data_IF_747017267645
#
_entry.id   IF_747017267645
#
_cell.length_a   1.000
_cell.length_b   1.000
_cell.length_c   1.000
_cell.angle_alpha   90.00
_cell.angle_beta   90.00
_cell.angle_gamma   90.00
#
_symmetry.space_group_name_H-M   'P 1'
#
loop_
_entity.id
_entity.type
_entity.pdbx_description
1 polymer ?
#
# COMPACT_ATOMS: atom_id res chain seq x y z
N UNK A 1 -67.54 -29.95 3.45
CA UNK A 1 -66.36 -30.34 4.46
C UNK A 1 -64.89 -30.11 4.24
N UNK A 2 -64.05 -29.57 4.37
CA UNK A 2 -62.52 -28.89 4.41
C UNK A 2 -62.16 -28.89 5.27
N UNK A 3 -61.31 -29.67 5.92
CA UNK A 3 -60.31 -29.35 7.22
C UNK A 3 -59.66 -28.12 6.70
N UNK A 4 -59.53 -27.99 8.27
CA UNK A 4 -59.32 -26.38 9.31
C UNK A 4 -57.40 -26.96 9.33
N UNK A 5 -56.44 -26.00 8.59
CA UNK A 5 -54.76 -26.06 9.36
C UNK A 5 -54.54 -25.28 9.79
N UNK A 6 -54.02 -25.43 11.11
CA UNK A 6 -53.79 -24.88 12.32
C UNK A 6 -52.53 -24.13 11.96
N UNK A 7 -52.35 -22.74 12.54
CA UNK A 7 -51.17 -21.88 12.68
C UNK A 7 -50.37 -22.21 13.39
N UNK A 8 -48.97 -22.84 12.80
CA UNK A 8 -47.71 -23.00 13.69
C UNK A 8 -46.84 -21.35 13.47
N UNK A 9 -46.96 -21.11 14.78
CA UNK A 9 -46.59 -19.87 15.63
C UNK A 9 -44.64 -20.32 15.42
N UNK A 10 -43.56 -19.83 14.72
CA UNK A 10 -42.28 -19.53 14.64
C UNK A 10 -41.80 -19.25 15.57
N UNK A 11 -41.46 -19.34 17.01
CA UNK A 11 -40.45 -18.37 18.30
C UNK A 11 -38.83 -18.29 16.99
N UNK A 12 -38.38 -16.95 17.23
CA UNK A 12 -37.35 -16.72 16.69
C UNK A 12 -36.10 -16.84 17.97
N UNK A 13 -35.35 -17.92 17.49
CA UNK A 13 -34.13 -18.44 18.00
C UNK A 13 -33.08 -17.52 18.05
N UNK A 14 -33.13 -16.75 20.02
CA UNK A 14 -32.00 -15.85 19.92
C UNK A 14 -30.88 -16.09 20.51
N UNK A 15 -29.80 -16.05 19.31
CA UNK A 15 -28.58 -16.88 19.43
C UNK A 15 -28.12 -15.75 20.68
N UNK A 16 -27.18 -16.36 21.26
CA UNK A 16 -27.06 -15.76 22.70
C UNK A 16 -25.18 -15.45 22.01
N UNK A 17 -25.00 -13.62 22.00
CA UNK A 17 -23.99 -13.24 21.29
C UNK A 17 -22.87 -13.43 22.87
N UNK A 18 -21.99 -14.77 22.70
CA UNK A 18 -20.43 -14.57 23.87
C UNK A 18 -19.99 -13.67 23.55
N UNK A 19 -18.97 -13.11 24.58
CA UNK A 19 -18.04 -12.45 25.55
C UNK A 19 -17.12 -12.08 23.83
N UNK A 20 -17.28 -10.72 23.25
CA UNK A 20 -16.24 -10.63 22.74
C UNK A 20 -15.19 -10.52 23.18
N UNK A 21 -13.77 -11.06 22.49
CA UNK A 21 -12.65 -11.53 23.51
C UNK A 21 -11.73 -10.00 22.15
N UNK A 22 -11.31 -8.81 23.40
CA UNK A 22 -11.01 -8.04 23.04
C UNK A 22 -9.28 -8.17 22.68
N UNK A 23 -9.33 -8.56 21.11
CA UNK A 23 -7.29 -8.67 21.15
C UNK A 23 -6.96 -7.55 21.49
N UNK A 24 -6.03 -8.22 22.19
CA UNK A 24 -5.21 -7.45 23.03
C UNK A 24 -4.48 -6.26 22.76
N UNK A 25 -4.36 -4.88 22.74
CA UNK A 25 -3.76 -3.82 22.28
C UNK A 25 -2.27 -3.88 21.95
N UNK A 26 -2.25 -4.21 20.73
CA UNK A 26 -0.76 -3.95 20.02
C UNK A 26 -0.22 -2.26 20.81
N UNK A 27 0.89 -2.45 21.36
CA UNK A 27 2.05 -1.42 21.75
C UNK A 27 1.37 -0.26 20.91
N UNK A 28 2.28 1.19 21.49
CA UNK A 28 1.38 1.94 20.46
C UNK A 28 2.75 1.94 19.75
N UNK A 29 2.60 2.42 18.60
CA UNK A 29 3.69 2.47 17.37
C UNK A 29 4.76 3.28 18.24
N UNK A 30 5.72 3.04 17.74
CA UNK A 30 6.98 4.25 18.04
C UNK A 30 6.72 5.46 17.21
N UNK A 31 7.34 6.33 18.44
CA UNK A 31 7.16 7.65 17.74
C UNK A 31 8.29 7.60 15.98
N UNK A 32 7.76 8.32 15.11
CA UNK A 32 7.45 8.55 14.13
C UNK A 32 9.58 8.43 14.15
N UNK A 33 9.65 7.30 12.60
CA UNK A 33 11.08 6.59 12.45
C UNK A 33 11.97 8.32 12.33
N UNK A 34 12.99 8.76 12.36
CA UNK A 34 13.84 10.05 12.05
C UNK A 34 13.64 10.49 10.86
N UNK A 35 13.61 11.90 11.23
CA UNK A 35 14.02 12.67 10.08
C UNK A 35 14.38 12.88 8.94
N UNK A 36 15.60 11.86 9.64
CA UNK A 36 16.96 12.13 8.65
C UNK A 36 16.83 10.46 7.60
N UNK A 37 16.26 9.90 7.33
CA UNK A 37 16.03 8.49 5.99
C UNK A 37 17.65 9.47 5.41
N UNK A 38 18.17 8.58 5.33
CA UNK A 38 19.42 8.33 4.08
C UNK A 38 18.75 7.99 2.77
N UNK A 39 19.86 9.12 1.59
CA UNK A 39 18.73 8.85 0.48
C UNK A 39 18.74 7.01 0.30
N UNK A 40 17.19 6.57 -0.21
CA UNK A 40 17.57 5.17 -0.37
C UNK A 40 18.27 4.86 -1.59
N UNK A 41 18.75 3.56 -1.10
CA UNK A 41 19.96 3.15 -2.20
C UNK A 41 19.02 1.10 -2.66
N UNK A 42 19.72 0.50 -3.83
CA UNK A 42 18.99 -0.11 -4.22
C UNK A 42 19.86 -1.00 -4.69
N UNK A 43 19.58 -2.47 -4.07
CA UNK A 43 19.90 -3.94 -4.18
C UNK A 43 19.33 -4.51 -5.62
N UNK A 44 20.00 -4.87 -6.43
CA UNK A 44 19.46 -5.98 -7.78
C UNK A 44 20.20 -7.50 -7.85
N UNK A 45 19.38 -8.02 -7.46
CA UNK A 45 19.55 -9.71 -8.09
C UNK A 45 18.71 -10.40 -8.92
N UNK A 46 18.97 -11.48 -9.25
CA UNK A 46 17.74 -12.42 -9.76
C UNK A 46 16.75 -13.02 -9.27
N UNK A 47 15.67 -13.37 -9.61
CA UNK A 47 14.68 -14.18 -8.93
C UNK A 47 14.80 -15.61 -9.28
N UNK A 48 14.61 -16.42 -8.32
CA UNK A 48 14.87 -17.31 -8.29
C UNK A 48 13.79 -18.03 -8.75
N UNK A 49 13.40 -19.18 -9.75
CA UNK A 49 12.89 -20.10 -9.81
C UNK A 49 11.89 -20.80 -8.75
N UNK A 50 10.17 -20.86 -8.55
CA UNK A 50 9.80 -21.60 -7.46
C UNK A 50 10.36 -23.19 -7.40
N UNK A 51 10.61 -23.15 -6.58
CA UNK A 51 10.42 -24.87 -6.45
C UNK A 51 9.23 -25.75 -6.52
N UNK A 52 9.09 -26.28 -7.73
CA UNK A 52 7.48 -26.35 -8.26
C UNK A 52 7.77 -27.69 -8.23
N UNK A 53 6.37 -28.39 -7.25
CA UNK A 53 7.01 -29.81 -7.24
C UNK A 53 6.36 -30.59 -8.50
N UNK A 54 6.65 -31.22 -9.08
CA UNK A 54 6.20 -31.57 -10.99
C UNK A 54 4.61 -31.78 -10.56
N UNK A 55 4.32 -32.73 -9.64
CA UNK A 55 2.77 -32.90 -10.00
C UNK A 55 1.79 -32.13 -9.11
N UNK A 56 2.14 -30.62 -8.60
CA UNK A 56 1.49 -29.23 -9.23
C UNK A 56 1.36 -28.70 -9.75
N UNK A 57 2.18 -28.62 -11.05
CA UNK A 57 2.55 -28.20 -12.12
C UNK A 57 1.16 -28.04 -13.63
N UNK A 58 0.64 -28.81 -13.29
CA UNK A 58 -0.54 -28.77 -13.84
C UNK A 58 -2.06 -28.66 -13.65
N UNK A 59 -2.00 -28.30 -12.18
CA UNK A 59 -2.92 -28.18 -10.88
C UNK A 59 -3.29 -26.87 -10.83
N UNK A 60 -4.50 -26.18 -11.51
CA UNK A 60 -5.20 -24.93 -11.00
C UNK A 60 -5.04 -24.53 -9.41
N UNK A 61 -4.01 -23.52 -9.29
CA UNK A 61 -3.82 -23.01 -7.82
C UNK A 61 -5.03 -22.52 -7.13
N UNK A 62 -6.40 -22.60 -8.15
CA UNK A 62 -7.23 -22.30 -7.22
C UNK A 62 -8.33 -23.93 -6.76
N UNK A 63 -7.94 -24.81 -7.19
CA UNK A 63 -8.16 -26.35 -6.69
C UNK A 63 -7.97 -26.68 -5.37
N UNK A 64 -8.59 -26.39 -4.05
CA UNK A 64 -8.94 -26.34 -2.90
C UNK A 64 -7.78 -25.72 -2.13
N UNK A 65 -7.51 -25.04 -1.04
CA UNK A 65 -6.75 -24.23 -0.03
C UNK A 65 -5.87 -25.41 0.72
N UNK A 66 -6.04 -26.45 0.57
CA UNK A 66 -5.77 -27.24 1.92
C UNK A 66 -4.56 -28.43 0.89
N UNK A 67 -4.76 -28.48 -0.41
CA UNK A 67 -3.93 -29.80 -0.73
C UNK A 67 -2.58 -28.93 -1.06
N UNK A 68 -1.79 -30.42 -0.96
CA UNK A 68 0.05 -29.76 -1.19
C UNK A 68 0.60 -28.61 -2.51
N UNK A 69 -0.60 -29.00 -3.19
CA UNK A 69 -1.04 -28.45 -4.48
C UNK A 69 -1.69 -26.77 -4.40
N UNK A 70 -2.01 -26.59 -3.11
CA UNK A 70 -2.95 -25.94 -3.05
C UNK A 70 -2.56 -24.15 -2.75
N UNK A 71 -3.03 -22.57 -3.60
CA UNK A 71 -2.90 -22.07 -3.70
C UNK A 71 -1.69 -21.47 -2.04
N UNK A 72 -2.51 -21.88 -0.81
CA UNK A 72 -1.68 -21.27 0.06
C UNK A 72 -0.56 -21.70 0.47
N UNK A 73 -0.03 -23.07 0.02
CA UNK A 73 1.28 -23.94 -0.04
C UNK A 73 2.27 -23.15 -1.00
N UNK A 74 1.49 -23.33 -2.28
CA UNK A 74 2.34 -22.61 -3.33
C UNK A 74 2.91 -21.03 -3.20
N UNK A 75 2.04 -19.91 -2.31
CA UNK A 75 1.99 -18.67 -2.07
C UNK A 75 3.56 -18.86 -1.05
N UNK A 76 3.54 -20.16 0.15
CA UNK A 76 4.66 -19.63 0.70
C UNK A 76 5.67 -20.03 0.18
N UNK A 77 5.94 -20.41 -0.84
CA UNK A 77 7.21 -21.23 -1.81
C UNK A 77 8.05 -19.75 -2.30
N UNK A 78 7.00 -18.60 -2.67
CA UNK A 78 7.41 -17.86 -3.48
C UNK A 78 8.60 -17.12 -2.20
N UNK A 79 8.82 -17.41 -1.36
CA UNK A 79 9.82 -17.26 0.02
C UNK A 79 11.17 -17.59 -1.07
N UNK A 80 11.20 -18.73 -1.80
CA UNK A 80 12.45 -19.89 -2.22
C UNK A 80 12.80 -18.79 -3.41
N UNK A 81 12.06 -18.30 -4.05
CA UNK A 81 12.35 -17.32 -5.47
C UNK A 81 12.53 -15.81 -4.67
N UNK A 82 12.47 -15.40 -3.43
CA UNK A 82 13.16 -14.33 -3.11
C UNK A 82 14.79 -14.36 -3.48
N UNK A 83 15.33 -13.10 -3.69
CA UNK A 83 16.99 -13.31 -3.38
C UNK A 83 17.37 -12.98 -2.10
N UNK A 84 18.32 -13.63 -2.28
CA UNK A 84 19.26 -13.93 -0.29
C UNK A 84 19.28 -12.23 -0.11
N UNK A 85 19.79 -11.56 -0.87
CA UNK A 85 20.16 -10.24 -0.09
C UNK A 85 18.92 -9.25 0.47
N UNK A 86 17.56 -9.81 -0.49
CA UNK A 86 16.35 -9.28 -0.25
C UNK A 86 15.63 -9.79 1.04
N UNK A 87 15.83 -10.93 1.25
CA UNK A 87 15.78 -11.69 2.69
C UNK A 87 16.43 -11.25 3.70
N UNK A 88 17.57 -10.97 3.24
CA UNK A 88 18.51 -10.24 4.86
C UNK A 88 17.91 -8.99 4.74
N UNK A 89 17.75 -8.23 4.20
CA UNK A 89 17.47 -6.63 3.90
C UNK A 89 15.79 -6.71 5.06
N UNK A 90 14.92 -7.81 4.65
CA UNK A 90 13.92 -7.81 5.20
C UNK A 90 14.15 -7.82 6.99
N UNK A 91 15.19 -9.43 7.02
CA UNK A 91 15.74 -9.34 8.29
C UNK A 91 16.22 -8.26 8.85
N UNK A 92 16.95 -7.75 8.88
CA UNK A 92 17.67 -6.35 9.16
C UNK A 92 16.95 -5.42 9.50
N UNK A 93 16.27 -4.80 8.14
CA UNK A 93 15.20 -3.69 8.45
C UNK A 93 13.71 -3.74 9.01
N UNK A 94 12.70 -4.99 8.43
CA UNK A 94 12.01 -5.16 9.28
C UNK A 94 11.75 -6.37 10.17
N UNK A 95 12.98 -6.61 10.95
CA UNK A 95 12.90 -7.49 12.32
C UNK A 95 12.17 -8.94 11.64
N UNK A 96 12.05 -9.47 10.45
CA UNK A 96 10.95 -10.30 10.24
C UNK A 96 12.34 -11.51 9.78
N UNK A 97 12.23 -12.60 10.82
CA UNK A 97 12.72 -13.97 10.56
C UNK A 97 12.40 -14.79 9.31
N UNK A 98 13.14 -15.68 8.64
CA UNK A 98 12.63 -16.32 7.70
C UNK A 98 11.29 -17.46 7.93
N UNK A 99 10.96 -18.27 9.07
CA UNK A 99 9.82 -18.46 9.20
C UNK A 99 8.55 -17.39 9.30
N UNK A 100 8.78 -16.20 10.16
CA UNK A 100 7.55 -15.06 9.58
C UNK A 100 7.44 -14.51 8.38
N UNK A 101 7.90 -14.46 7.53
CA UNK A 101 8.29 -14.39 6.04
C UNK A 101 6.94 -15.03 5.45
N UNK A 102 7.68 -16.70 5.85
CA UNK A 102 6.58 -17.37 5.17
C UNK A 102 5.03 -17.41 6.01
N UNK A 103 5.04 -17.20 7.41
CA UNK A 103 3.79 -17.47 7.92
C UNK A 103 2.56 -16.08 7.61
N UNK A 104 3.46 -14.95 6.99
CA UNK A 104 3.26 -13.63 6.59
C UNK A 104 2.47 -13.95 4.62
N UNK A 105 3.33 -14.72 3.98
CA UNK A 105 3.03 -15.17 3.20
C UNK A 105 1.78 -15.73 2.83
N UNK A 106 1.58 -17.01 3.98
CA UNK A 106 0.72 -17.70 4.15
C UNK A 106 -0.72 -17.19 4.63
N UNK A 107 -0.52 -16.12 5.72
CA UNK A 107 -1.68 -15.65 5.69
C UNK A 107 -2.46 -14.19 4.62
N UNK A 108 -1.41 -13.89 3.71
CA UNK A 108 -1.87 -13.07 2.84
C UNK A 108 -2.76 -13.37 2.08
N UNK A 109 -3.34 -14.88 1.55
CA UNK A 109 -3.99 -15.22 0.48
C UNK A 109 -5.34 -15.01 1.14
N UNK A 110 -5.75 -15.39 2.48
CA UNK A 110 -6.76 -15.16 2.87
C UNK A 110 -7.37 -13.50 2.43
N UNK A 111 -6.35 -12.51 3.13
CA UNK A 111 -6.71 -11.03 3.40
C UNK A 111 -6.52 -10.50 1.67
N UNK A 112 -5.98 -11.06 0.70
CA UNK A 112 -5.98 -10.43 -0.47
C UNK A 112 -7.14 -10.88 -1.21
N UNK A 113 -7.59 -11.98 -1.07
CA UNK A 113 -8.28 -13.07 -1.87
C UNK A 113 -7.76 -13.31 -2.87
N UNK A 114 -8.04 -14.57 -3.35
CA UNK A 114 -7.92 -15.58 -3.98
C UNK A 114 -7.09 -15.16 -5.46
N UNK A 115 -7.95 -14.40 -5.94
CA UNK A 115 -7.80 -13.92 -7.71
C UNK A 115 -6.26 -12.87 -7.47
N UNK A 116 -6.41 -12.23 -7.03
CA UNK A 116 -5.03 -11.41 -6.58
C UNK A 116 -3.91 -12.21 -6.15
N UNK A 117 -4.00 -12.81 -5.27
CA UNK A 117 -2.61 -14.23 -4.71
C UNK A 117 -2.33 -15.09 -5.90
N UNK A 118 -3.87 -15.65 -6.78
CA UNK A 118 -2.92 -16.27 -7.58
C UNK A 118 -2.45 -15.57 -8.95
N UNK A 119 -2.69 -14.07 -9.42
CA UNK A 119 -2.09 -13.33 -10.33
C UNK A 119 -0.84 -12.82 -9.48
N UNK A 120 -0.83 -13.37 -8.66
CA UNK A 120 0.86 -13.07 -7.79
C UNK A 120 1.89 -13.66 -7.76
N UNK A 121 1.00 -15.12 -8.18
CA UNK A 121 1.31 -16.21 -8.15
C UNK A 121 1.99 -16.69 -8.97
N UNK A 122 1.29 -16.74 -10.42
CA UNK A 122 1.83 -16.74 -11.54
C UNK A 122 2.68 -15.68 -12.13
N UNK A 123 3.04 -14.62 -11.38
CA UNK A 123 3.90 -13.37 -11.53
C UNK A 123 4.85 -14.52 -11.18
N UNK A 124 5.52 -14.28 -10.18
CA UNK A 124 6.46 -15.34 -9.78
C UNK A 124 6.65 -16.55 -10.16
N UNK A 125 5.71 -17.53 -10.84
CA UNK A 125 5.90 -18.55 -11.29
C UNK A 125 6.48 -18.38 -12.88
N UNK A 126 5.29 -17.20 -13.64
CA UNK A 126 5.96 -17.26 -14.91
C UNK A 126 7.47 -16.75 -15.27
N UNK A 127 8.26 -16.24 -14.31
CA UNK A 127 9.54 -15.87 -14.36
C UNK A 127 10.55 -16.86 -14.25
N UNK A 128 10.70 -16.98 -15.61
CA UNK A 128 11.85 -18.02 -15.93
C UNK A 128 13.37 -17.68 -15.39
N UNK A 129 14.30 -18.52 -14.55
CA UNK A 129 15.47 -18.19 -14.14
C UNK A 129 15.80 -17.02 -14.79
N UNK A 130 16.34 -15.93 -14.20
CA UNK A 130 16.90 -14.96 -14.90
C UNK A 130 16.61 -13.68 -14.89
N UNK A 131 15.29 -13.11 -14.29
CA UNK A 131 14.48 -11.78 -14.17
C UNK A 131 15.47 -11.62 -12.96
N UNK A 132 15.79 -9.98 -13.55
CA UNK A 132 16.56 -9.40 -12.42
C UNK A 132 15.53 -8.24 -12.01
N UNK A 133 15.27 -8.50 -10.66
CA UNK A 133 14.57 -7.02 -9.63
C UNK A 133 15.61 -6.42 -8.75
N UNK A 134 15.37 -5.29 -8.42
CA UNK A 134 15.75 -4.53 -7.51
C UNK A 134 14.81 -3.94 -6.13
N UNK A 135 15.18 -4.02 -5.05
CA UNK A 135 14.72 -3.61 -4.20
C UNK A 135 15.45 -2.72 -2.96
N UNK A 136 14.58 -1.53 -2.16
CA UNK A 136 15.14 -0.81 -1.57
C UNK A 136 16.28 -1.19 -0.38
N UNK A 137 17.51 -0.81 -0.23
CA UNK A 137 18.39 -1.51 1.19
C UNK A 137 17.34 -0.85 2.38
N UNK A 138 17.29 0.28 2.44
CA UNK A 138 16.23 0.69 3.12
C UNK A 138 15.14 1.42 2.97
N UNK A 139 14.36 0.04 3.00
CA UNK A 139 12.70 0.56 2.67
C UNK A 139 12.00 1.46 3.72
N UNK A 140 11.21 2.47 3.09
CA UNK A 140 10.94 3.70 4.00
C UNK A 140 9.38 3.20 4.62
N UNK A 141 8.97 1.87 4.20
CA UNK A 141 8.38 1.65 5.02
C UNK A 141 8.55 0.70 5.91
N UNK A 142 7.13 -0.28 6.17
CA UNK A 142 7.19 -1.65 7.07
C UNK A 142 6.33 -2.50 6.82
N UNK A 143 6.59 -3.78 7.27
CA UNK A 143 5.11 -4.76 6.24
C UNK A 143 3.89 -4.35 7.19
N UNK A 144 3.94 -3.32 8.30
CA UNK A 144 2.41 -3.18 8.48
C UNK A 144 1.93 -1.89 8.20
N UNK A 145 2.29 -1.53 7.30
CA UNK A 145 2.22 -0.47 6.42
C UNK A 145 1.00 -0.69 5.58
N UNK A 146 0.88 -2.04 4.89
CA UNK A 146 0.29 -2.87 4.08
C UNK A 146 -0.59 -3.76 4.79
N UNK A 147 -1.93 -4.19 3.98
CA UNK A 147 -2.78 -4.40 4.73
C UNK A 147 -2.62 -6.88 4.53
N UNK A 148 -1.66 -7.08 3.51
CA UNK A 148 -1.15 -8.30 3.11
C UNK A 148 0.24 -8.45 2.98
N UNK A 149 1.29 -9.18 3.01
CA UNK A 149 2.67 -9.39 2.69
C UNK A 149 2.91 -9.78 0.88
N UNK A 150 1.81 -10.20 0.46
CA UNK A 150 2.77 -9.71 -1.07
C UNK A 150 1.94 -8.73 -1.77
N UNK A 151 1.15 -7.68 -1.03
CA UNK A 151 1.66 -6.35 -1.10
C UNK A 151 3.01 -5.67 -0.51
N UNK A 152 3.32 -6.01 0.50
CA UNK A 152 4.91 -5.73 0.79
C UNK A 152 5.90 -6.19 -0.11
N UNK A 153 5.54 -7.45 -0.72
CA UNK A 153 6.84 -7.78 -1.84
C UNK A 153 5.66 -6.95 -3.23
N UNK A 154 5.22 -6.44 -3.24
CA UNK A 154 4.74 -5.80 -4.47
C UNK A 154 5.12 -4.74 -4.76
N UNK A 155 5.51 -3.48 -3.41
CA UNK A 155 6.18 -2.59 -2.95
C UNK A 155 7.41 -2.19 -3.22
N UNK A 156 7.96 -3.75 -3.01
CA UNK A 156 9.22 -3.66 -2.42
C UNK A 156 9.98 -3.78 -4.04
N UNK A 157 9.66 -4.62 -5.11
CA UNK A 157 10.08 -5.09 -6.08
C UNK A 157 10.11 -3.64 -7.03
N UNK A 158 10.87 -3.53 -7.82
CA UNK A 158 11.08 -2.20 -8.83
C UNK A 158 11.79 -2.87 -9.72
N UNK A 159 11.54 -2.06 -11.18
CA UNK A 159 12.38 -2.64 -12.24
C UNK A 159 13.80 -1.87 -12.86
N UNK A 160 14.98 -2.76 -12.49
CA UNK A 160 16.23 -2.36 -12.36
C UNK A 160 16.69 -0.92 -13.57
N UNK A 161 16.00 -0.89 -14.60
CA UNK A 161 15.99 -0.18 -15.91
C UNK A 161 15.85 1.40 -15.34
N UNK A 162 14.60 1.17 -14.58
CA UNK A 162 13.95 2.28 -14.01
C UNK A 162 14.86 3.34 -12.57
N UNK A 163 15.21 2.72 -12.42
CA UNK A 163 16.20 3.45 -11.15
C UNK A 163 17.14 4.34 -11.49
N UNK A 164 17.10 4.98 -12.10
CA UNK A 164 17.40 7.05 -12.44
C UNK A 164 16.16 7.97 -12.73
N UNK A 165 15.00 6.73 -12.47
CA UNK A 165 13.90 7.53 -12.34
C UNK A 165 13.65 8.69 -11.44
N UNK A 166 13.10 9.29 -11.09
CA UNK A 166 12.45 10.36 -9.67
C UNK A 166 11.79 9.25 -8.84
N UNK A 167 11.40 8.20 -9.18
CA UNK A 167 10.98 6.86 -8.31
C UNK A 167 10.90 5.82 -9.14
N UNK A 168 11.43 4.97 -8.65
CA UNK A 168 11.50 3.53 -9.74
C UNK A 168 10.07 2.96 -9.82
N UNK A 169 10.19 2.56 -10.67
CA UNK A 169 8.84 1.99 -11.32
C UNK A 169 8.92 0.52 -10.46
N UNK A 170 7.46 -0.21 -10.35
CA UNK A 170 7.12 -1.30 -9.94
C UNK A 170 6.60 -1.85 -11.44
N UNK A 171 6.86 -3.39 -11.13
CA UNK A 171 6.12 -4.40 -12.30
C UNK A 171 4.98 -4.02 -11.68
N UNK A 172 3.95 -3.86 -13.07
CA UNK A 172 2.66 -3.45 -13.61
C UNK A 172 1.70 -4.83 -13.60
N UNK A 173 2.12 -5.92 -14.25
CA UNK A 173 1.71 -6.92 -14.18
C UNK A 173 2.10 -8.12 -12.89
N UNK A 174 2.57 -7.58 -12.25
CA UNK A 174 3.06 -8.19 -10.41
C UNK A 174 1.88 -6.98 -9.48
N UNK A 175 0.16 -7.52 -9.17
CA UNK A 175 -0.51 -6.69 -8.51
C UNK A 175 -0.14 -6.16 -7.13
N UNK A 176 -0.65 -4.76 -7.49
CA UNK A 176 -0.34 -4.34 -5.87
C UNK A 176 -0.84 -4.32 -4.58
N UNK A 177 -0.39 -3.82 -3.71
CA UNK A 177 -1.05 -4.08 -2.50
C UNK A 177 -1.83 -2.81 -1.91
N UNK A 178 -2.45 -2.87 -1.19
CA UNK A 178 -3.70 -2.02 -0.35
C UNK A 178 -2.64 -1.64 0.93
N UNK A 179 -2.76 -0.44 1.10
CA UNK A 179 -1.93 0.00 2.12
C UNK A 179 -3.10 -0.03 3.59
N UNK A 180 -2.64 0.01 4.74
CA UNK A 180 -3.39 -0.23 6.20
C UNK A 180 -4.37 0.94 6.31
N UNK A 181 -5.53 0.78 6.59
CA UNK A 181 -6.41 1.66 6.90
C UNK A 181 -6.38 2.87 8.23
N UNK A 182 -5.99 2.09 9.39
CA UNK A 182 -5.80 2.47 10.67
C UNK A 182 -4.33 2.85 11.21
N UNK A 183 -3.54 3.72 10.04
CA UNK A 183 -1.98 4.25 10.12
C UNK A 183 -1.84 5.38 9.64
N UNK A 184 -0.94 6.34 10.22
CA UNK A 184 -0.65 7.20 10.09
C UNK A 184 0.82 6.76 9.11
N UNK A 185 0.43 6.98 7.20
CA UNK A 185 1.62 6.67 6.55
C UNK A 185 2.56 7.76 6.15
N UNK A 186 3.42 7.87 5.73
CA UNK A 186 4.41 8.86 5.55
C UNK A 186 5.11 8.84 4.12
N UNK A 187 5.13 9.84 3.14
CA UNK A 187 6.43 9.98 2.77
C UNK A 187 7.86 11.03 2.58
N UNK A 188 8.72 10.15 3.14
CA UNK A 188 9.82 10.86 2.86
C UNK A 188 10.49 11.54 2.08
N UNK A 189 11.32 12.63 2.19
CA UNK A 189 12.38 13.07 1.19
C UNK A 189 13.53 11.89 0.25
N UNK A 190 13.53 11.38 1.42
CA UNK A 190 14.57 10.20 1.41
C UNK A 190 13.68 8.87 0.11
N UNK A 191 12.47 9.04 -0.43
CA UNK A 191 12.04 7.85 -1.01
C UNK A 191 11.63 8.33 -2.39
N UNK A 192 12.51 9.49 -2.60
CA UNK A 192 12.38 9.91 -4.22
C UNK A 192 13.77 10.95 -4.64
N UNK A 193 14.44 10.90 -5.61
CA UNK A 193 15.02 12.24 -5.87
C UNK A 193 14.19 13.12 -6.56
N UNK A 194 14.57 14.30 -5.24
CA UNK A 194 13.88 15.52 -5.19
C UNK A 194 14.52 16.30 -6.36
N UNK A 195 15.44 16.19 -7.03
CA UNK A 195 15.50 17.11 -8.27
C UNK A 195 14.61 17.01 -9.24
N UNK A 196 14.46 15.44 -9.60
CA UNK A 196 13.68 14.77 -10.59
C UNK A 196 12.46 14.55 -10.27
N UNK A 197 11.94 14.75 -8.80
CA UNK A 197 10.21 14.80 -8.45
C UNK A 197 9.64 16.57 -9.15
N UNK A 198 10.57 17.49 -8.44
CA UNK A 198 10.50 18.92 -8.35
C UNK A 198 10.82 19.39 -10.20
N UNK A 199 11.48 18.45 -11.43
CA UNK A 199 11.29 18.68 -12.55
C UNK A 199 9.74 18.34 -13.05
N UNK A 200 9.33 16.98 -12.35
CA UNK A 200 7.71 16.64 -12.97
C UNK A 200 6.71 17.73 -12.37
N UNK A 201 7.10 18.29 -11.18
CA UNK A 201 6.04 19.65 -11.05
C UNK A 201 5.85 20.80 -11.91
N UNK A 202 6.28 20.65 -13.23
CA UNK A 202 6.35 21.70 -14.02
C UNK A 202 5.71 20.89 -14.85
N UNK A 203 5.47 19.70 -15.62
CA UNK A 203 4.92 18.75 -16.33
C UNK A 203 3.22 18.63 -15.43
N UNK A 204 3.32 18.71 -14.04
CA UNK A 204 2.06 18.17 -13.44
C UNK A 204 0.95 19.31 -13.30
N UNK A 205 1.60 20.83 -13.25
CA UNK A 205 1.06 22.12 -13.71
C UNK A 205 1.26 22.86 -14.19
N UNK A 206 0.03 22.42 -15.69
CA UNK A 206 0.00 22.79 -16.60
C UNK A 206 0.34 24.85 -16.35
N UNK A 207 0.98 25.29 -16.84
CA UNK A 207 1.55 26.76 -17.04
C UNK A 207 0.01 27.27 -17.63
N UNK A 208 -1.06 27.54 -17.14
CA UNK A 208 -2.33 28.44 -17.64
C UNK A 208 -1.92 29.96 -18.14
N UNK A 209 -1.96 30.11 -19.41
CA UNK A 209 -1.23 31.31 -19.15
C UNK A 209 -2.30 32.81 -19.18
N UNK A 210 -3.70 32.12 -19.08
CA UNK A 210 -4.62 32.85 -18.33
C UNK A 210 -4.82 33.04 -17.19
N UNK A 211 -4.85 34.54 -16.69
CA UNK A 211 -4.43 34.94 -15.44
C UNK A 211 -5.20 34.41 -14.56
N UNK A 212 -6.69 34.04 -14.74
CA UNK A 212 -7.60 33.26 -14.28
C UNK A 212 -7.39 31.98 -13.15
N UNK A 213 -6.40 31.92 -11.98
CA UNK A 213 -6.81 31.04 -11.11
C UNK A 213 -7.10 30.13 -10.67
N UNK A 214 -7.06 28.79 -12.25
CA UNK A 214 -7.18 27.30 -12.31
C UNK A 214 -5.79 26.69 -12.34
N UNK A 215 -5.02 26.07 -11.17
CA UNK A 215 -4.08 25.32 -11.78
C UNK A 215 -4.69 24.07 -12.53
N UNK A 216 -4.26 24.18 -13.54
CA UNK A 216 -4.50 23.19 -14.27
C UNK A 216 -3.27 21.94 -13.97
N UNK A 217 -4.00 20.64 -13.75
CA UNK A 217 -3.65 19.29 -13.66
C UNK A 217 -3.76 18.51 -14.69
N UNK A 218 -3.14 17.90 -15.12
CA UNK A 218 -3.44 16.36 -15.58
C UNK A 218 -4.44 15.88 -15.18
N UNK A 219 -5.22 15.06 -16.35
CA UNK A 219 -6.53 14.49 -15.94
C UNK A 219 -6.18 13.76 -14.72
N UNK A 220 -7.60 13.32 -13.78
CA UNK A 220 -7.41 11.94 -12.68
C UNK A 220 -6.82 10.85 -13.58
N UNK A 221 -7.17 10.99 -14.45
CA UNK A 221 -6.77 9.22 -14.89
C UNK A 221 -5.35 8.84 -15.21
N UNK A 222 -5.04 9.87 -15.80
CA UNK A 222 -3.41 10.03 -16.15
C UNK A 222 -2.40 10.32 -14.68
N UNK A 223 -2.94 10.98 -13.86
CA UNK A 223 -2.37 10.65 -12.40
C UNK A 223 -2.44 9.73 -11.90
N UNK A 224 -3.44 9.16 -11.59
CA UNK A 224 -3.35 7.72 -11.14
C UNK A 224 -2.70 6.85 -12.11
N UNK A 225 -2.84 6.44 -13.31
CA UNK A 225 -1.45 5.83 -14.51
C UNK A 225 -0.23 6.31 -13.92
N UNK A 226 0.42 7.57 -13.62
CA UNK A 226 1.64 8.06 -13.09
C UNK A 226 2.03 7.28 -12.15
N UNK A 227 1.57 7.86 -10.42
CA UNK A 227 1.39 6.79 -8.99
C UNK A 227 1.18 5.57 -9.06
N UNK A 228 0.51 5.12 -9.94
CA UNK A 228 0.59 3.69 -10.29
C UNK A 228 1.67 2.80 -10.38
N UNK A 229 2.09 3.61 -11.33
CA UNK A 229 3.33 2.94 -12.26
C UNK A 229 4.56 3.04 -10.92
N UNK A 230 4.35 3.98 -9.68
CA UNK A 230 5.57 4.00 -8.77
C UNK A 230 5.60 3.08 -7.69
N UNK A 231 6.94 2.52 -7.68
CA UNK A 231 7.72 1.79 -6.96
C UNK A 231 7.07 2.46 -5.30
N UNK A 232 7.16 1.54 -4.42
CA UNK A 232 7.29 1.79 -2.64
C UNK A 232 5.71 1.88 -2.28
N UNK A 233 5.48 2.42 -1.28
CA UNK A 233 4.67 2.95 -0.31
C UNK A 233 4.29 4.70 -0.78
N UNK A 234 5.26 5.21 -1.74
CA UNK A 234 4.68 6.75 -2.33
C UNK A 234 4.05 6.27 -3.38
N UNK A 235 4.44 5.53 -4.11
CA UNK A 235 3.11 5.63 -5.17
C UNK A 235 1.86 5.08 -4.84
N UNK A 236 2.05 4.04 -3.85
CA UNK A 236 0.50 3.78 -2.90
C UNK A 236 -0.27 4.64 -2.65
N UNK A 237 0.72 5.82 -2.06
CA UNK A 237 -0.30 6.52 -1.29
C UNK A 237 -0.95 7.59 -2.20
N UNK A 238 0.20 7.92 -2.78
CA UNK A 238 -0.10 9.18 -4.09
C UNK A 238 -1.62 8.91 -4.87
N UNK A 239 -1.42 7.16 -5.21
CA UNK A 239 -2.41 6.28 -5.38
C UNK A 239 -3.46 6.69 -5.20
N UNK A 240 -3.79 6.15 -3.68
CA UNK A 240 -4.78 6.58 -3.03
C UNK A 240 -5.61 7.91 -2.60
N UNK A 241 -4.51 8.60 -2.90
CA UNK A 241 -4.99 10.48 -2.69
C UNK A 241 -5.78 10.32 -3.86
N UNK A 242 -5.78 9.97 -5.36
CA UNK A 242 -6.04 9.97 -6.71
C UNK A 242 -7.57 9.97 -6.43
N UNK A 243 -8.37 10.39 -5.36
CA UNK A 243 -9.96 9.98 -5.67
C UNK A 243 -11.04 11.26 -6.33
N UNK A 244 -11.48 11.19 -6.72
CA UNK A 244 -12.99 11.54 -7.41
C UNK A 244 -13.65 12.83 -6.48
N UNK A 245 -13.97 13.93 -7.46
CA UNK A 245 -15.00 15.38 -6.40
C UNK A 245 -15.40 14.51 -5.50
N UNK A 246 -15.96 14.56 -4.41
CA UNK A 246 -16.65 14.22 -3.56
C UNK A 246 -16.48 12.98 -2.80
N UNK A 247 -15.38 12.55 -3.09
CA UNK A 247 -14.71 11.08 -2.69
C UNK A 247 -13.67 10.99 -1.38
N UNK A 248 -13.93 12.56 -1.05
CA UNK A 248 -12.81 12.56 -0.04
C UNK A 248 -13.67 12.53 1.26
N UNK A 249 -13.56 11.71 2.54
CA UNK A 249 -14.17 12.22 3.74
C UNK A 249 -12.79 12.14 4.95
N UNK A 250 -13.67 12.73 5.99
CA UNK A 250 -12.70 13.22 7.44
C UNK A 250 -12.95 11.88 8.20
N UNK A 251 -12.01 10.96 8.78
CA UNK A 251 -12.19 9.87 9.41
C UNK A 251 -11.36 10.30 11.08
N UNK A 252 -10.85 11.32 11.01
CA UNK A 252 -10.34 11.41 12.63
C UNK A 252 -11.13 12.60 13.19
N UNK A 253 -11.09 12.24 14.34
CA UNK A 253 -11.92 12.38 15.24
C UNK A 253 -12.37 13.80 15.41
N UNK A 254 -11.33 14.59 15.57
CA UNK A 254 -10.88 15.93 15.92
C UNK A 254 -11.65 16.99 14.53
N UNK A 255 -12.05 16.14 13.66
CA UNK A 255 -12.57 17.24 12.16
C UNK A 255 -11.42 17.71 11.35
N UNK A 256 -11.74 17.34 10.11
CA UNK A 256 -10.58 17.70 9.08
C UNK A 256 -11.25 19.83 9.12
N UNK A 257 -9.67 20.28 8.36
CA UNK A 257 -10.02 21.97 7.97
C UNK A 257 -10.18 21.37 6.07
N UNK A 258 -10.69 22.25 5.63
CA UNK A 258 -11.29 21.79 4.27
C UNK A 258 -10.20 23.15 3.42
N UNK A 259 -9.34 22.81 2.17
CA UNK A 259 -8.33 23.38 1.78
C UNK A 259 -8.47 24.82 1.81
N UNK A 260 -9.72 25.15 1.53
CA UNK A 260 -10.08 26.55 0.95
C UNK A 260 -9.58 27.65 2.35
N UNK A 261 -9.55 26.97 3.32
CA UNK A 261 -9.80 27.93 3.96
C UNK A 261 -8.60 28.76 4.76
N UNK A 262 -7.18 27.85 4.78
CA UNK A 262 -5.98 28.28 4.61
C UNK A 262 -5.06 27.17 3.98
N UNK A 263 -3.77 27.57 3.66
CA UNK A 263 -2.94 26.59 3.75
C UNK A 263 -2.45 25.88 5.04
N UNK A 264 -2.99 24.77 5.00
CA UNK A 264 -2.79 23.97 5.96
C UNK A 264 -1.66 24.33 7.23
N UNK A 265 -1.76 24.75 8.29
CA UNK A 265 -0.94 24.89 9.57
C UNK A 265 -0.26 23.07 10.16
N UNK A 266 0.72 22.99 10.33
CA UNK A 266 1.29 21.45 10.39
C UNK A 266 0.59 21.54 11.79
N UNK A 267 0.76 20.01 11.61
CA UNK A 267 -0.55 19.43 12.62
C UNK A 267 -2.20 19.23 12.51
N UNK A 268 -2.51 20.17 11.52
CA UNK A 268 -3.88 20.12 10.88
C UNK A 268 -4.36 19.13 9.95
N UNK A 269 -5.21 18.24 10.45
CA UNK A 269 -5.74 17.38 9.28
C UNK A 269 -6.09 18.27 8.32
N UNK A 270 -6.34 17.73 6.94
CA UNK A 270 -6.58 18.52 6.02
C UNK A 270 -7.29 17.15 4.49
N UNK A 271 -8.51 17.77 4.70
CA UNK A 271 -9.38 16.79 3.43
C UNK A 271 -9.44 17.90 2.25
N UNK A 272 -9.06 17.26 1.63
CA UNK A 272 -8.69 18.02 0.36
C UNK A 272 -10.43 18.35 -0.51
N UNK A 273 -10.13 18.63 -1.53
CA UNK A 273 -11.67 19.10 -2.03
C UNK A 273 -11.86 17.84 -3.19
N UNK A 274 -11.04 17.86 -4.06
CA UNK A 274 -10.44 16.90 -5.48
C UNK A 274 -8.47 16.33 -5.45
N UNK A 275 -8.30 15.92 -6.11
CA UNK A 275 -7.17 15.32 -6.20
C UNK A 275 -5.89 16.49 -6.87
N UNK A 276 -6.44 17.62 -7.09
CA UNK A 276 -5.52 18.72 -7.55
C UNK A 276 -5.18 18.84 -6.10
N UNK A 277 -6.21 19.46 -4.84
CA UNK A 277 -5.94 19.98 -3.96
C UNK A 277 -4.69 18.86 -2.99
N UNK A 278 -5.14 17.41 -2.99
CA UNK A 278 -4.49 16.59 -2.38
C UNK A 278 -2.96 16.33 -2.96
N UNK A 279 -2.65 16.87 -4.32
CA UNK A 279 -1.30 16.77 -5.44
C UNK A 279 -0.95 18.53 -4.78
N UNK A 280 -1.48 19.21 -4.78
CA UNK A 280 -0.84 20.45 -4.33
C UNK A 280 -0.38 20.79 -3.19
N UNK A 281 -1.36 19.94 -2.00
CA UNK A 281 -0.40 19.78 -0.26
C UNK A 281 0.51 19.08 -0.44
N UNK A 282 1.19 17.61 -1.37
CA UNK A 282 1.61 17.06 -1.55
C UNK A 282 3.26 17.83 -2.08
N UNK A 283 3.05 18.26 -2.96
CA UNK A 283 3.85 19.28 -3.65
C UNK A 283 4.28 20.44 -2.64
N UNK A 284 3.81 21.09 -1.73
CA UNK A 284 3.97 21.95 -1.05
C UNK A 284 4.71 21.64 0.41
N UNK A 285 4.35 20.08 1.00
CA UNK A 285 5.68 19.24 1.13
C UNK A 285 6.45 19.10 0.86
N UNK A 286 6.70 19.07 -0.53
CA UNK A 286 8.12 19.09 -1.61
C UNK A 286 8.92 20.49 -1.05
N UNK A 287 8.42 21.38 -1.00
CA UNK A 287 9.31 22.53 -1.20
C UNK A 287 9.37 23.14 0.09
N UNK A 288 8.59 22.63 1.01
CA UNK A 288 8.94 22.84 2.46
C UNK A 288 9.97 21.65 3.15
N UNK A 289 10.27 20.96 2.80
CA UNK A 289 11.60 20.25 2.95
C UNK A 289 10.91 19.03 4.17
N UNK A 290 9.68 18.70 3.98
CA UNK A 290 9.02 17.66 5.36
C UNK A 290 8.52 16.71 5.24
N UNK A 291 8.16 15.97 5.93
CA UNK A 291 7.47 14.44 5.67
C UNK A 291 5.89 15.08 4.96
N UNK A 292 4.77 14.02 4.22
CA UNK A 292 4.02 14.15 3.99
C UNK A 292 3.14 13.29 4.88
N UNK A 293 2.31 13.18 5.45
CA UNK A 293 1.72 12.27 5.95
C UNK A 293 0.46 11.93 5.52
N UNK A 294 -0.47 11.45 5.53
CA UNK A 294 -0.99 10.11 4.98
C UNK A 294 -2.20 9.34 5.54
N UNK A 295 -3.42 9.39 6.04
CA UNK A 295 -4.41 8.12 6.59
C UNK A 295 -4.96 8.27 5.50
N UNK A 296 -5.60 6.98 5.62
CA UNK A 296 -6.41 5.94 4.62
C UNK A 296 -8.06 5.11 5.60
N UNK A 297 -8.22 5.97 7.00
CA UNK A 297 -8.66 5.47 8.13
C UNK A 297 -8.64 6.48 9.14
N UNK A 298 -9.15 5.97 10.15
CA UNK A 298 -9.72 6.59 11.90
C UNK A 298 -8.17 6.38 12.34
N UNK A 299 -7.38 7.53 12.83
CA UNK A 299 -6.41 7.70 13.60
C UNK A 299 -6.25 8.16 14.81
N UNK A 300 -5.83 7.80 16.09
CA UNK A 300 -6.18 8.34 16.82
C UNK A 300 -5.14 9.14 17.46
N UNK A 301 -5.73 10.17 18.76
CA UNK A 301 -5.32 11.65 18.90
C UNK A 301 -3.34 11.56 18.85
N UNK A 302 -3.37 10.53 19.67
CA UNK A 302 -1.92 10.34 20.17
C UNK A 302 -1.45 9.95 19.30
N UNK A 303 -1.53 9.65 17.97
CA UNK A 303 -0.74 9.52 16.40
C UNK A 303 -1.02 10.41 15.84
N UNK A 304 -1.83 11.78 16.02
CA UNK A 304 -1.92 12.75 15.33
C UNK A 304 -0.46 13.22 14.52
N UNK A 305 -0.12 13.48 13.52
CA UNK A 305 1.15 13.99 12.74
C UNK A 305 1.37 15.42 13.20
N UNK A 306 2.45 15.44 13.57
CA UNK A 306 2.81 17.35 13.40
C UNK A 306 3.09 17.57 12.20
N UNK A 307 2.91 16.97 11.26
CA UNK A 307 3.40 17.61 10.02
C UNK A 307 2.56 17.72 8.88
N UNK A 308 3.00 18.65 7.79
CA UNK A 308 1.18 18.76 6.61
C UNK A 308 0.75 16.80 6.22
N UNK A 309 -0.28 16.81 6.73
CA UNK A 309 -1.09 15.56 6.27
C UNK A 309 -2.83 15.87 5.78
N UNK A 310 -3.04 14.77 5.06
CA UNK A 310 -4.26 14.47 4.44
C UNK A 310 -4.76 13.11 5.24
N UNK A 311 -6.51 13.66 5.67
CA UNK A 311 -6.96 12.32 5.60
C UNK A 311 -7.56 12.07 4.53
N UNK A 312 -7.87 10.58 4.18
CA UNK A 312 -8.41 9.94 2.85
C UNK A 312 -9.43 8.94 3.32
N UNK A 313 -10.21 9.31 4.12
CA UNK A 313 -11.91 8.35 4.21
C UNK A 313 -12.46 7.80 3.10
#
# INVERSE_FOLDING_TARGET
MKPSLPLLLTVPLVAALGPRVRAGSEPPDPAPFPLSISKITYSCDAIQPIPLDPACHHQDPRATRITACGLVRRFQDILHALPPGMTRMMAEKMGLSRSEIKRHLRNSVPRAGADTSVERLRWFESLMSNQTVCWPDHPDFTHHDFQEFGGVLSALLVRPETLTKAIPLRFMDLPPGYLTRNRVHYIYKASYDYQKVWSLTVLVRILSIDRYHRRDHLSLEHMRSIFDSWGGRVGRLLFAAMRDDGLYGCAYHKGCRHDRELRGGYGVALQPRDFAGALDHWLWSLEMNKPFAVTLGDVPDEAAPSTLWLVLD
#
